data_IF_842292009066
#
_entry.id   IF_842292009066
#
_cell.length_a   1.000
_cell.length_b   1.000
_cell.length_c   1.000
_cell.angle_alpha   90.00
_cell.angle_beta   90.00
_cell.angle_gamma   90.00
#
_symmetry.space_group_name_H-M   'P 1'
#
loop_
_entity.id
_entity.type
_entity.pdbx_description
1 polymer ?
#
# COMPACT_ATOMS: atom_id res chain seq x y z
N UNK A 1 27.10 -29.02 -4.24
CA UNK A 1 26.94 -28.57 -5.54
C UNK A 1 26.28 -27.48 -4.66
N UNK A 2 26.37 -25.99 -4.20
CA UNK A 2 26.02 -25.06 -4.21
C UNK A 2 27.06 -23.88 -4.14
N UNK A 3 28.16 -23.96 -4.38
CA UNK A 3 29.92 -23.23 -3.69
C UNK A 3 30.00 -22.69 -5.16
N UNK A 4 29.33 -23.51 -6.42
CA UNK A 4 30.15 -22.68 -7.75
C UNK A 4 29.15 -21.30 -8.28
N UNK A 5 27.76 -21.67 -8.22
CA UNK A 5 26.87 -20.48 -8.32
C UNK A 5 26.93 -19.58 -7.71
N UNK A 6 27.73 -19.22 -6.55
CA UNK A 6 28.08 -17.53 -5.50
C UNK A 6 29.53 -16.96 -6.86
N UNK A 7 30.38 -17.36 -7.54
CA UNK A 7 30.82 -16.87 -8.48
C UNK A 7 30.51 -16.91 -9.93
N UNK A 8 29.14 -16.26 -9.93
CA UNK A 8 28.71 -15.95 -11.13
C UNK A 8 28.72 -14.68 -11.59
N UNK A 9 29.58 -13.59 -12.47
CA UNK A 9 29.75 -12.56 -12.94
C UNK A 9 28.56 -12.08 -13.15
N UNK A 10 28.33 -10.66 -13.04
CA UNK A 10 27.04 -9.77 -12.87
C UNK A 10 26.17 -10.24 -14.24
N UNK A 11 25.66 -10.42 -14.98
CA UNK A 11 24.76 -10.25 -16.21
C UNK A 11 24.11 -9.17 -16.19
N UNK A 12 24.52 -8.29 -17.65
CA UNK A 12 23.88 -7.24 -17.89
C UNK A 12 22.65 -7.36 -18.16
N UNK A 13 21.79 -6.00 -17.79
CA UNK A 13 20.57 -5.93 -17.61
C UNK A 13 20.00 -5.97 -19.05
N UNK A 14 20.72 -5.19 -19.67
CA UNK A 14 20.49 -5.01 -21.38
C UNK A 14 21.06 -5.86 -22.43
N UNK A 15 21.23 -7.00 -21.89
CA UNK A 15 21.54 -8.23 -22.74
C UNK A 15 20.53 -9.06 -23.40
N UNK A 16 20.74 -8.97 -24.79
CA UNK A 16 19.56 -9.61 -25.41
C UNK A 16 19.56 -11.14 -24.97
N UNK A 17 18.33 -11.87 -24.43
CA UNK A 17 18.33 -13.35 -24.28
C UNK A 17 17.91 -14.24 -25.36
N UNK A 18 17.01 -13.77 -26.52
CA UNK A 18 16.72 -14.18 -27.65
C UNK A 18 16.62 -13.45 -28.45
N UNK A 19 17.24 -14.22 -29.90
CA UNK A 19 17.30 -13.34 -30.92
C UNK A 19 17.09 -14.24 -32.15
N UNK A 20 15.23 -14.18 -32.21
CA UNK A 20 15.31 -14.50 -33.87
C UNK A 20 14.19 -13.91 -34.48
N UNK A 21 14.30 -13.47 -35.83
CA UNK A 21 13.80 -12.73 -36.30
C UNK A 21 12.43 -11.32 -35.87
N UNK A 22 12.70 -10.73 -34.92
CA UNK A 22 12.27 -9.48 -34.15
C UNK A 22 12.99 -8.96 -33.18
N UNK A 23 12.18 -7.82 -32.50
CA UNK A 23 12.63 -7.28 -31.83
C UNK A 23 12.85 -7.85 -30.38
N UNK A 24 14.57 -7.52 -30.56
CA UNK A 24 15.08 -8.33 -29.18
C UNK A 24 14.84 -7.71 -27.78
N UNK A 25 14.41 -9.50 -26.87
CA UNK A 25 14.11 -9.40 -25.53
C UNK A 25 15.27 -9.28 -24.90
N UNK A 26 15.29 -8.27 -24.09
CA UNK A 26 16.44 -8.22 -22.81
C UNK A 26 16.40 -8.55 -21.57
N UNK A 27 17.41 -9.26 -20.92
CA UNK A 27 17.68 -9.48 -19.78
C UNK A 27 16.65 -8.78 -18.85
N UNK A 28 16.53 -7.57 -18.90
CA UNK A 28 15.80 -6.82 -18.16
C UNK A 28 13.93 -6.94 -18.23
N UNK A 29 13.80 -7.27 -19.43
CA UNK A 29 12.49 -7.97 -19.65
C UNK A 29 11.40 -9.09 -19.07
N UNK A 30 12.59 -9.58 -18.63
CA UNK A 30 12.20 -11.15 -17.65
C UNK A 30 12.42 -10.43 -16.53
N UNK A 31 13.24 -9.76 -15.46
CA UNK A 31 13.29 -9.14 -14.27
C UNK A 31 12.11 -8.71 -13.77
N UNK A 32 11.05 -8.23 -14.51
CA UNK A 32 10.24 -7.72 -13.95
C UNK A 32 9.48 -8.53 -12.28
N UNK A 33 9.12 -8.30 -11.26
CA UNK A 33 8.81 -8.90 -10.58
C UNK A 33 7.68 -9.45 -10.56
N UNK A 34 7.16 -10.60 -10.53
CA UNK A 34 5.77 -10.54 -11.07
C UNK A 34 5.04 -10.43 -9.67
N UNK A 35 5.11 -10.54 -8.55
CA UNK A 35 4.51 -9.33 -7.86
C UNK A 35 4.83 -7.91 -7.49
N UNK A 36 3.58 -7.37 -7.79
CA UNK A 36 3.62 -5.80 -7.88
C UNK A 36 4.35 -5.29 -6.45
N UNK A 37 5.01 -5.16 -6.06
CA UNK A 37 5.91 -5.11 -4.47
C UNK A 37 6.29 -3.85 -4.22
N UNK A 38 6.63 -2.94 -5.68
CA UNK A 38 7.08 -1.69 -5.10
C UNK A 38 6.06 -0.71 -4.95
N UNK A 39 5.02 -1.36 -5.59
CA UNK A 39 3.46 -0.56 -5.81
C UNK A 39 3.02 -0.49 -4.85
N UNK A 40 2.65 -1.68 -3.78
CA UNK A 40 2.08 -2.12 -2.88
C UNK A 40 2.95 -1.56 -2.09
N UNK A 41 4.49 -1.27 -1.81
CA UNK A 41 4.91 -0.80 -0.66
C UNK A 41 4.87 0.96 -0.87
N UNK A 42 4.94 1.58 -1.70
CA UNK A 42 4.72 2.84 -1.93
C UNK A 42 3.12 3.38 -1.08
N UNK A 43 2.01 2.32 -1.62
CA UNK A 43 0.72 2.17 -1.33
C UNK A 43 0.78 2.57 0.27
N UNK A 44 1.63 1.17 1.22
CA UNK A 44 1.42 1.01 2.29
C UNK A 44 2.21 2.31 2.94
N UNK A 45 3.15 2.95 2.67
CA UNK A 45 3.76 3.68 3.38
C UNK A 45 2.84 5.29 3.27
N UNK A 46 2.29 5.55 2.22
CA UNK A 46 1.17 6.64 1.74
C UNK A 46 -0.28 6.25 2.56
N UNK A 47 -0.71 5.59 2.93
CA UNK A 47 -1.47 4.99 3.95
C UNK A 47 -1.12 5.18 4.90
N UNK A 48 0.02 5.34 5.37
CA UNK A 48 0.27 5.48 7.10
C UNK A 48 1.09 6.62 7.07
N UNK A 49 1.11 7.40 6.34
CA UNK A 49 1.45 9.19 6.63
C UNK A 49 -0.04 9.50 6.73
N UNK A 50 -0.80 9.38 5.95
CA UNK A 50 -2.12 9.97 5.80
C UNK A 50 -3.16 9.45 7.06
N UNK A 51 -2.60 8.73 7.51
CA UNK A 51 -3.52 8.35 8.78
C UNK A 51 -2.68 9.02 10.16
N UNK A 52 -1.40 9.03 10.00
CA UNK A 52 -0.56 9.57 10.75
C UNK A 52 -0.90 11.16 10.83
N UNK A 53 -1.35 11.57 9.48
CA UNK A 53 -2.17 13.41 9.45
C UNK A 53 -3.47 13.80 10.05
N UNK A 54 -4.32 12.41 10.37
CA UNK A 54 -5.56 12.05 10.86
C UNK A 54 -5.43 13.35 12.35
N UNK A 55 -6.39 14.13 12.74
CA UNK A 55 -6.94 14.84 13.47
C UNK A 55 -6.87 13.69 14.63
N UNK A 56 -6.92 13.44 15.78
CA UNK A 56 -6.81 12.06 16.79
C UNK A 56 -8.01 11.83 17.10
N UNK A 57 -8.90 12.86 17.12
CA UNK A 57 -10.48 12.38 17.28
C UNK A 57 -10.65 11.09 16.20
N UNK A 58 -10.52 11.65 14.66
CA UNK A 58 -10.70 10.43 13.37
C UNK A 58 -10.07 9.34 13.59
N UNK A 59 -8.83 9.83 14.07
CA UNK A 59 -7.83 8.36 14.13
C UNK A 59 -8.51 7.50 15.35
N UNK A 60 -9.10 7.91 16.18
CA UNK A 60 -9.80 7.40 17.12
C UNK A 60 -11.24 6.70 17.28
N UNK A 61 -11.85 6.99 16.00
CA UNK A 61 -12.83 6.61 15.37
C UNK A 61 -12.67 5.67 14.42
N UNK A 62 -11.82 5.78 14.12
CA UNK A 62 -11.31 4.60 12.91
C UNK A 62 -10.93 3.20 13.91
N UNK A 63 -10.18 3.42 14.81
CA UNK A 63 -9.27 3.11 15.48
C UNK A 63 -11.01 1.49 15.89
N UNK A 64 -11.62 2.76 16.53
CA UNK A 64 -13.19 1.79 17.27
C UNK A 64 -13.47 0.81 15.87
N UNK A 65 -13.70 1.77 15.04
CA UNK A 65 -14.59 1.13 13.65
C UNK A 65 -13.63 0.12 13.24
N UNK A 66 -12.66 -0.27 12.57
CA UNK A 66 -12.10 -1.41 12.03
C UNK A 66 -11.49 -1.64 12.73
N UNK A 67 -10.31 -1.44 13.40
CA UNK A 67 -9.75 -2.46 14.40
C UNK A 67 -10.32 -2.99 15.40
N UNK A 68 -11.44 -2.47 16.52
CA UNK A 68 -12.58 -2.83 17.74
C UNK A 68 -13.46 -3.23 17.04
N UNK A 69 -14.17 -3.55 15.65
CA UNK A 69 -14.86 -3.88 15.10
C UNK A 69 -16.49 -3.00 15.88
N UNK A 70 -16.85 -1.98 16.59
CA UNK A 70 -17.42 -1.31 17.04
C UNK A 70 -18.35 -0.76 15.94
N UNK A 71 -19.86 -1.23 16.04
CA UNK A 71 -20.89 -0.03 15.40
C UNK A 71 -21.09 1.72 15.52
N UNK A 72 -21.30 2.31 14.21
CA UNK A 72 -21.01 3.74 14.04
C UNK A 72 -21.87 4.05 15.57
N UNK A 73 -22.93 3.82 15.95
CA UNK A 73 -23.78 3.68 17.28
C UNK A 73 -22.86 3.33 18.37
N UNK A 74 -22.50 2.29 18.53
CA UNK A 74 -21.47 2.25 19.79
C UNK A 74 -20.31 3.49 20.12
N UNK A 75 -19.83 3.52 18.30
CA UNK A 75 -18.48 4.56 18.86
C UNK A 75 -19.04 6.28 19.23
N UNK A 76 -20.37 6.42 18.66
CA UNK A 76 -20.96 7.52 19.42
C UNK A 76 -21.36 7.51 20.65
N UNK A 77 -21.71 5.79 21.46
CA UNK A 77 -21.95 6.39 22.60
C UNK A 77 -20.15 6.99 23.27
N UNK A 78 -19.46 5.90 22.87
CA UNK A 78 -17.77 5.82 23.29
C UNK A 78 -17.00 7.79 23.31
N UNK A 79 -17.84 8.39 22.04
CA UNK A 79 -16.85 9.15 22.33
C UNK A 79 -17.66 10.87 22.02
N UNK A 80 -19.23 10.59 22.62
CA UNK A 80 -20.00 11.39 23.14
C UNK A 80 -20.93 12.48 22.01
N UNK A 81 -20.71 11.89 20.85
CA UNK A 81 -20.98 12.40 19.59
C UNK A 81 -22.39 11.96 19.07
N UNK A 82 -22.99 12.58 18.10
CA UNK A 82 -24.24 11.56 17.90
C UNK A 82 -23.37 10.80 16.56
N UNK A 83 -24.52 10.29 16.34
CA UNK A 83 -23.79 9.04 15.15
C UNK A 83 -23.69 9.45 13.81
N UNK A 84 -24.75 10.54 13.51
CA UNK A 84 -24.51 11.38 12.50
C UNK A 84 -22.98 12.23 11.88
N UNK A 85 -22.22 12.69 13.60
CA UNK A 85 -21.00 13.59 13.37
C UNK A 85 -20.29 12.28 13.04
N UNK A 86 -20.21 11.02 13.73
CA UNK A 86 -19.49 9.92 13.73
C UNK A 86 -19.49 9.64 11.83
N UNK A 87 -20.23 9.53 11.08
CA UNK A 87 -20.27 9.15 10.06
C UNK A 87 -20.03 10.24 9.30
N UNK A 88 -19.99 11.44 9.35
CA UNK A 88 -19.14 12.44 9.05
C UNK A 88 -17.32 12.24 9.34
N UNK A 89 -17.14 12.68 10.28
CA UNK A 89 -15.63 12.11 10.63
C UNK A 89 -15.45 11.14 10.02
N UNK A 90 -16.38 10.10 10.04
CA UNK A 90 -15.84 8.68 9.47
C UNK A 90 -15.43 9.30 7.70
N UNK A 91 -16.36 9.73 6.79
CA UNK A 91 -16.55 9.79 5.68
C UNK A 91 -14.79 10.93 5.38
N UNK A 92 -14.82 11.79 5.77
CA UNK A 92 -13.78 12.98 6.10
C UNK A 92 -12.48 12.07 6.01
N UNK A 93 -12.17 11.58 7.32
CA UNK A 93 -11.13 10.96 7.08
C UNK A 93 -10.66 9.51 5.61
N UNK A 94 -11.42 9.21 5.60
CA UNK A 94 -11.79 8.10 4.53
C UNK A 94 -11.37 8.79 3.22
N UNK A 95 -11.81 10.15 3.16
CA UNK A 95 -11.20 10.86 1.80
C UNK A 95 -10.40 11.31 1.71
N UNK A 96 -9.72 11.69 2.89
CA UNK A 96 -8.33 11.94 3.15
C UNK A 96 -7.35 10.86 3.16
N UNK A 97 -7.70 10.14 3.86
CA UNK A 97 -7.12 8.69 3.17
C UNK A 97 -6.39 8.67 1.83
N UNK A 98 -8.07 8.31 1.13
CA UNK A 98 -8.12 7.92 -0.25
C UNK A 98 -7.08 9.22 -1.32
N UNK A 99 -7.17 10.61 -1.07
CA UNK A 99 -6.63 10.96 -1.73
C UNK A 99 -5.23 11.12 -1.57
N UNK A 100 -4.37 10.65 -1.08
CA UNK A 100 -3.04 10.66 -0.68
C UNK A 100 -2.30 9.36 -1.43
N UNK A 101 -3.29 8.22 -1.59
CA UNK A 101 -2.70 7.44 -2.66
C UNK A 101 -3.06 7.48 -4.17
N UNK A 102 -3.64 8.23 -4.36
CA UNK A 102 -4.12 8.99 -5.94
C UNK A 102 -2.53 9.35 -6.30
#
# INVERSE_FOLDING_TARGET
>A
MLALDAIADPVSLYEPVFCEGGDAVYVMDQVADPVDNEQNWLAELSIRESIASLPEREKRILALRFFEGKTQVEVAEIVGISQAQVSRLEKNAIEQIKNSTE
#
